data_IF_610793555588
#
_entry.id   IF_610793555588
#
_cell.length_a   1.000
_cell.length_b   1.000
_cell.length_c   1.000
_cell.angle_alpha   90.00
_cell.angle_beta   90.00
_cell.angle_gamma   90.00
#
_symmetry.space_group_name_H-M   'P 1'
#
loop_
_entity.id
_entity.type
_entity.pdbx_description
1 polymer ?
#
# COMPACT_ATOMS: atom_id res chain seq x y z
N UNK A 1 22.67 -21.24 7.38
CA UNK A 1 22.63 -19.73 7.43
C UNK A 1 21.27 -19.82 8.27
N UNK A 2 21.14 -19.13 9.34
CA UNK A 2 19.99 -18.95 10.08
C UNK A 2 19.20 -17.63 9.10
N UNK A 3 18.06 -17.68 8.72
CA UNK A 3 16.81 -16.93 9.11
C UNK A 3 16.20 -16.23 9.79
N UNK A 4 16.14 -14.49 9.45
CA UNK A 4 15.76 -13.65 10.29
C UNK A 4 14.98 -14.04 11.59
N UNK A 5 13.42 -14.68 11.40
CA UNK A 5 12.93 -15.32 12.01
C UNK A 5 13.53 -16.34 13.19
N UNK A 6 14.21 -17.18 12.99
CA UNK A 6 15.09 -17.41 14.10
C UNK A 6 15.95 -17.34 14.54
N UNK A 7 17.02 -16.34 13.71
CA UNK A 7 17.47 -15.46 15.07
C UNK A 7 16.76 -14.55 16.22
N UNK A 8 15.97 -13.97 15.42
CA UNK A 8 14.84 -13.44 16.60
C UNK A 8 13.96 -14.53 17.71
N UNK A 9 13.86 -15.66 17.06
CA UNK A 9 13.35 -16.83 18.02
C UNK A 9 14.58 -16.55 19.20
N UNK A 10 15.71 -17.39 18.91
CA UNK A 10 16.73 -17.76 19.73
C UNK A 10 17.05 -16.68 20.18
N UNK A 11 16.90 -14.93 19.88
CA UNK A 11 16.89 -14.35 20.34
C UNK A 11 16.12 -14.16 21.83
N UNK A 12 14.92 -14.37 22.24
CA UNK A 12 13.74 -14.85 23.20
C UNK A 12 13.10 -14.25 22.38
N UNK A 13 12.63 -13.66 21.14
CA UNK A 13 11.40 -13.04 20.78
C UNK A 13 10.89 -14.43 20.42
N UNK A 14 9.41 -14.04 20.21
CA UNK A 14 8.06 -15.02 19.77
C UNK A 14 7.83 -13.94 18.58
N UNK A 15 7.75 -14.41 17.82
CA UNK A 15 7.66 -14.26 16.13
C UNK A 15 6.29 -14.14 15.36
N UNK A 16 5.51 -13.88 14.98
CA UNK A 16 4.27 -13.99 14.15
C UNK A 16 4.56 -13.81 12.82
N UNK A 17 4.75 -14.18 11.87
CA UNK A 17 4.58 -14.07 10.63
C UNK A 17 3.32 -14.81 9.98
N UNK A 18 2.66 -13.91 9.14
CA UNK A 18 1.31 -14.44 8.30
C UNK A 18 -0.09 -13.87 8.42
N UNK A 19 -0.28 -13.25 9.45
CA UNK A 19 -1.70 -12.73 10.16
C UNK A 19 -1.88 -12.67 8.47
N UNK A 20 -3.36 -12.32 9.06
CA UNK A 20 -4.26 -11.52 7.51
C UNK A 20 -3.91 -10.98 7.06
N UNK A 21 -3.40 -9.37 7.65
CA UNK A 21 -2.44 -8.46 7.43
C UNK A 21 -1.80 -8.52 6.33
N UNK A 22 -0.51 -9.10 7.19
CA UNK A 22 1.25 -9.43 6.31
C UNK A 22 0.43 -10.08 5.23
N UNK A 23 -0.36 -11.23 5.29
CA UNK A 23 -0.70 -11.66 3.77
C UNK A 23 -1.48 -10.59 2.73
N UNK A 24 -2.10 -9.76 3.07
CA UNK A 24 -2.66 -9.23 1.71
C UNK A 24 -2.05 -7.86 1.64
N UNK A 25 -1.06 -7.60 3.07
CA UNK A 25 0.16 -6.45 2.43
C UNK A 25 1.17 -7.14 1.44
N UNK A 26 1.95 -8.71 1.95
CA UNK A 26 2.36 -9.10 0.91
C UNK A 26 2.30 -9.29 -0.11
N UNK A 27 0.83 -9.73 -0.77
CA UNK A 27 0.35 -10.08 -2.20
C UNK A 27 -0.13 -8.74 -2.48
N UNK A 28 -0.39 -7.50 -1.87
CA UNK A 28 -0.24 -6.64 -2.47
C UNK A 28 0.99 -5.81 -2.81
N UNK A 29 2.02 -5.65 -2.72
CA UNK A 29 3.61 -5.39 -2.55
C UNK A 29 4.01 -5.94 -3.47
N UNK A 30 3.90 -7.38 -3.68
CA UNK A 30 4.24 -8.59 -5.39
C UNK A 30 3.34 -7.96 -6.49
N UNK A 31 1.95 -7.62 -6.05
CA UNK A 31 1.17 -7.07 -7.07
C UNK A 31 1.30 -5.69 -7.81
N UNK A 32 2.01 -5.00 -6.50
CA UNK A 32 2.08 -3.43 -7.19
C UNK A 32 3.81 -3.07 -7.70
N UNK A 33 4.67 -3.63 -6.46
CA UNK A 33 6.07 -3.46 -7.09
C UNK A 33 6.55 -4.01 -8.53
N UNK A 34 5.36 -4.72 -8.98
CA UNK A 34 5.64 -4.94 -11.01
C UNK A 34 5.27 -3.56 -11.71
N UNK A 35 4.77 -2.62 -10.46
CA UNK A 35 4.09 -1.68 -11.61
C UNK A 35 4.75 -0.36 -11.38
N UNK A 36 5.55 0.26 -12.44
CA UNK A 36 5.75 1.93 -12.25
C UNK A 36 4.73 2.71 -11.71
N UNK A 37 3.86 2.23 -12.20
CA UNK A 37 2.39 3.56 -11.64
C UNK A 37 2.38 3.80 -10.53
N UNK A 38 2.48 2.82 -9.67
CA UNK A 38 2.70 3.24 -7.83
C UNK A 38 3.61 4.06 -7.93
N UNK A 39 4.83 4.57 -8.16
CA UNK A 39 5.82 5.50 -8.12
C UNK A 39 5.32 6.45 -8.69
N UNK A 40 4.20 6.86 -9.03
CA UNK A 40 3.82 8.45 -9.73
C UNK A 40 3.19 8.89 -8.46
N UNK A 41 3.46 10.12 -8.20
CA UNK A 41 3.03 11.11 -7.00
C UNK A 41 1.42 11.18 -6.89
N UNK A 42 1.06 11.15 -8.37
CA UNK A 42 -0.44 11.76 -8.47
C UNK A 42 -1.42 10.24 -8.88
N UNK A 43 -0.24 9.13 -8.40
CA UNK A 43 -1.29 7.99 -8.19
C UNK A 43 -0.98 7.60 -6.85
N UNK A 44 -0.04 8.24 -6.17
CA UNK A 44 0.56 7.89 -4.83
C UNK A 44 -0.93 8.90 -4.06
N UNK A 45 -1.38 10.05 -4.44
CA UNK A 45 -2.36 10.78 -4.24
C UNK A 45 -3.86 10.43 -4.70
N UNK A 46 -4.04 9.51 -5.56
CA UNK A 46 -4.80 8.68 -6.08
C UNK A 46 -5.58 8.14 -5.13
N UNK A 47 -4.53 7.04 -4.68
CA UNK A 47 -5.06 5.93 -3.75
C UNK A 47 -4.70 6.36 -1.93
N UNK A 48 -4.31 7.94 -1.91
CA UNK A 48 -4.74 8.48 -0.34
C UNK A 48 -5.71 8.92 -0.45
N UNK A 49 -6.81 8.87 -1.61
CA UNK A 49 -8.49 9.60 -1.68
C UNK A 49 -8.97 8.48 -0.40
N UNK A 50 -8.95 8.83 0.81
CA UNK A 50 -10.21 8.24 1.57
C UNK A 50 -11.95 7.93 1.25
N UNK A 51 -12.17 8.41 0.03
CA UNK A 51 -13.72 7.51 -0.39
C UNK A 51 -13.06 6.80 -1.30
N UNK A 52 -12.33 6.60 -1.87
CA UNK A 52 -11.34 5.63 -2.68
C UNK A 52 -11.43 4.17 -1.56
N UNK A 53 -10.31 4.70 -0.41
CA UNK A 53 -10.20 3.61 0.57
C UNK A 53 -11.03 3.17 1.05
N UNK A 54 -12.47 3.82 1.14
CA UNK A 54 -13.75 3.54 1.84
C UNK A 54 -14.69 2.62 0.92
N UNK A 55 -14.00 2.36 -0.36
CA UNK A 55 -14.22 1.69 -1.34
C UNK A 55 -16.19 2.39 -2.24
N UNK A 56 -16.06 3.59 -1.85
CA UNK A 56 -17.28 4.33 -2.97
C UNK A 56 -16.32 4.32 -4.10
N UNK A 57 -17.20 4.21 -5.22
CA UNK A 57 -17.03 4.39 -6.57
C UNK A 57 -16.87 5.85 -6.80
N UNK A 58 -15.69 6.06 -8.06
CA UNK A 58 -15.83 7.34 -8.49
C UNK A 58 -15.67 7.48 -10.20
N UNK A 59 -16.40 8.35 -10.41
CA UNK A 59 -16.33 8.97 -11.89
C UNK A 59 -14.72 9.25 -12.22
N UNK A 60 -14.50 8.90 -13.64
CA UNK A 60 -13.00 9.58 -13.97
C UNK A 60 -12.77 11.40 -13.72
N UNK A 61 -13.94 12.03 -13.92
CA UNK A 61 -13.90 13.57 -13.53
C UNK A 61 -13.80 13.81 -11.86
N UNK A 62 -14.49 12.68 -11.09
CA UNK A 62 -14.50 12.93 -9.54
C UNK A 62 -12.76 12.28 -9.17
N UNK A 63 -12.23 11.49 -10.12
CA UNK A 63 -10.93 11.46 -10.05
C UNK A 63 -10.14 12.17 -10.10
N UNK A 64 -10.10 13.33 -11.61
CA UNK A 64 -9.57 14.23 -12.37
C UNK A 64 -9.52 15.05 -10.72
N UNK A 65 -11.17 15.65 -10.21
CA UNK A 65 -10.64 16.84 -9.44
C UNK A 65 -10.23 16.43 -8.00
N UNK A 66 -10.09 15.58 -7.72
CA UNK A 66 -9.08 14.83 -6.54
C UNK A 66 -8.13 14.89 -6.19
N UNK A 67 -7.63 14.26 -7.59
CA UNK A 67 -5.67 14.38 -7.67
C UNK A 67 -5.06 16.05 -8.29
N UNK A 68 -6.31 16.88 -9.08
CA UNK A 68 -5.85 18.16 -9.57
C UNK A 68 -4.17 17.80 -10.55
N UNK A 69 -4.39 17.08 -11.57
CA UNK A 69 -2.78 16.69 -11.99
C UNK A 69 -2.51 18.02 -12.81
N UNK A 70 -3.68 19.42 -12.98
CA UNK A 70 -2.59 20.45 -13.79
C UNK A 70 -2.27 19.81 -15.08
N UNK A 71 -1.09 20.54 -15.34
CA UNK A 71 -0.18 20.41 -16.78
C UNK A 71 0.16 18.81 -16.67
N UNK A 72 0.39 17.58 -15.43
CA UNK A 72 0.23 16.87 -15.66
C UNK A 72 -0.63 15.85 -16.00
N UNK A 73 -1.68 16.23 -16.30
CA UNK A 73 -3.16 15.27 -16.83
C UNK A 73 -2.46 14.48 -17.82
N UNK A 74 -2.24 14.17 -18.87
CA UNK A 74 -2.03 13.46 -19.97
C UNK A 74 -1.21 12.03 -19.04
N UNK A 75 0.27 12.49 -18.88
CA UNK A 75 0.75 11.27 -18.32
C UNK A 75 0.00 11.03 -16.57
N UNK A 76 -0.68 11.94 -15.66
CA UNK A 76 -1.64 11.11 -15.41
C UNK A 76 -2.47 9.91 -15.53
N UNK A 77 -3.46 10.63 -16.55
CA UNK A 77 -4.39 9.52 -17.72
C UNK A 77 -3.51 8.37 -17.79
N UNK A 78 -2.37 8.78 -18.50
CA UNK A 78 -1.72 6.78 -18.55
C UNK A 78 -1.40 6.32 -17.95
N UNK A 79 -0.64 6.69 -16.46
CA UNK A 79 -0.68 5.84 -15.66
C UNK A 79 -1.90 5.22 -15.15
N UNK A 80 -2.64 6.27 -14.33
CA UNK A 80 -4.05 5.90 -14.05
C UNK A 80 -5.01 4.68 -14.97
N UNK A 81 -4.73 4.50 -16.38
CA UNK A 81 -5.28 3.36 -17.20
C UNK A 81 -4.19 2.39 -16.83
N UNK A 82 -3.19 2.23 -16.50
CA UNK A 82 -1.95 1.02 -16.42
C UNK A 82 -2.81 0.71 -15.30
N UNK A 83 -2.85 1.50 -13.97
CA UNK A 83 -3.82 0.97 -13.07
C UNK A 83 -4.83 0.25 -13.13
N UNK A 84 -6.02 0.76 -14.05
CA UNK A 84 -6.93 0.29 -14.23
C UNK A 84 -6.73 -1.11 -14.90
N UNK A 85 -6.01 -1.74 -15.34
CA UNK A 85 -5.78 -3.24 -15.11
C UNK A 85 -5.31 -4.29 -14.00
N UNK A 86 -4.70 -3.22 -13.32
CA UNK A 86 -4.93 -4.07 -11.83
C UNK A 86 -5.41 -3.50 -10.78
N UNK A 87 -5.14 -2.22 -10.35
CA UNK A 87 -5.55 -1.49 -9.27
C UNK A 87 -6.57 -1.10 -9.16
N UNK A 88 -7.43 -0.32 -10.09
CA UNK A 88 -8.85 0.03 -10.07
C UNK A 88 -9.40 -0.88 -11.20
N UNK A 89 -10.66 -0.93 -10.49
CA UNK A 89 -11.90 -1.75 -11.15
C UNK A 89 -12.61 -0.98 -12.05
N UNK A 90 -13.36 -1.15 -13.73
CA UNK A 90 -14.03 -0.26 -14.06
C UNK A 90 -15.50 -0.67 -14.16
N UNK A 91 -16.40 -0.16 -13.77
CA UNK A 91 -17.88 -0.64 -13.78
C UNK A 91 -18.75 0.68 -14.35
N UNK A 92 -19.97 0.24 -13.74
CA UNK A 92 -21.13 0.94 -13.27
C UNK A 92 -21.86 0.87 -11.91
N UNK A 93 -22.08 1.93 -11.74
CA UNK A 93 -23.24 2.25 -10.41
C UNK A 93 -24.50 2.00 -10.82
N UNK A 94 -25.33 1.08 -10.90
CA UNK A 94 -27.20 1.74 -11.16
C UNK A 94 -27.97 1.22 -10.16
N UNK A 95 -28.84 1.62 -10.27
CA UNK A 95 -30.01 1.39 -9.39
C UNK A 95 -31.26 0.64 -10.28
N UNK A 96 -31.46 -0.75 -9.56
CA UNK A 96 -32.28 -1.63 -9.99
C UNK A 96 -33.45 -1.37 -10.23
N UNK A 97 -34.38 -1.11 -11.09
CA UNK A 97 -35.74 -0.55 -11.19
C UNK A 97 -37.09 -1.51 -10.62
N UNK A 98 -36.84 -2.45 -10.37
CA UNK A 98 -37.60 -3.44 -9.39
C UNK A 98 -37.70 -3.36 -8.06
N UNK A 99 -36.19 -3.23 -7.62
CA UNK A 99 -36.35 -2.94 -5.79
C UNK A 99 -35.29 -1.98 -5.35
N UNK A 100 -35.24 -1.00 -6.24
CA UNK A 100 -34.48 0.30 -6.23
C UNK A 100 -33.12 -0.25 -5.24
N UNK A 101 -32.37 -1.04 -5.52
CA UNK A 101 -30.90 -0.87 -4.68
C UNK A 101 -30.27 -0.63 -5.60
N UNK A 102 -29.27 0.41 -5.58
CA UNK A 102 -28.36 0.49 -5.91
C UNK A 102 -27.02 0.47 -5.67
N UNK A 103 -26.32 -0.38 -6.47
CA UNK A 103 -25.37 -1.23 -6.60
C UNK A 103 -24.17 -0.96 -7.63
N UNK A 104 -23.02 -1.82 -7.37
CA UNK A 104 -22.10 -1.38 -8.22
C UNK A 104 -21.83 -2.70 -9.02
N UNK A 105 -21.71 -2.74 -10.71
CA UNK A 105 -21.58 -3.89 -11.47
C UNK A 105 -20.17 -4.10 -12.18
N UNK A 106 -19.19 -4.82 -11.86
CA UNK A 106 -17.97 -4.57 -12.82
C UNK A 106 -18.22 -4.60 -13.95
N UNK A 107 -17.34 -3.92 -15.29
CA UNK A 107 -17.44 -4.47 -16.48
C UNK A 107 -16.55 -5.48 -16.12
N UNK A 108 -16.82 -6.93 -16.40
CA UNK A 108 -16.05 -7.90 -16.80
C UNK A 108 -14.95 -7.91 -17.52
N UNK A 109 -13.60 -8.20 -17.64
CA UNK A 109 -12.76 -7.77 -18.70
C UNK A 109 -13.01 -9.42 -19.69
N UNK A 110 -13.25 -9.17 -21.03
CA UNK A 110 -13.36 -9.85 -21.85
C UNK A 110 -12.22 -10.77 -21.86
N UNK A 111 -12.44 -12.45 -21.30
CA UNK A 111 -11.49 -12.97 -21.14
C UNK A 111 -10.87 -13.64 -22.50
N UNK A 112 -9.60 -13.10 -23.12
CA UNK A 112 -8.73 -13.42 -23.64
C UNK A 112 -8.97 -15.06 -24.65
N UNK A 113 -9.93 -14.44 -25.91
CA UNK A 113 -10.75 -15.56 -26.82
C UNK A 113 -11.91 -15.91 -26.74
N UNK A 114 -12.80 -15.69 -25.34
CA UNK A 114 -14.02 -15.56 -25.09
C UNK A 114 -14.61 -14.28 -25.75
N UNK A 115 -15.39 -14.26 -26.50
CA UNK A 115 -16.99 -13.55 -26.65
C UNK A 115 -17.58 -13.43 -25.51
N UNK A 116 -17.43 -13.49 -24.84
CA UNK A 116 -18.37 -13.60 -23.23
C UNK A 116 -19.25 -13.36 -23.52
N UNK A 117 -20.60 -14.24 -23.67
CA UNK A 117 -21.43 -13.92 -23.78
C UNK A 117 -22.13 -12.94 -22.59
N UNK A 118 -22.21 -11.74 -22.59
CA UNK A 118 -22.87 -10.47 -21.82
C UNK A 118 -24.44 -11.02 -21.56
N UNK A 119 -24.76 -11.79 -21.02
CA UNK A 119 -26.25 -12.03 -20.54
C UNK A 119 -26.61 -10.78 -19.42
N UNK A 120 -27.40 -10.49 -19.52
CA UNK A 120 -28.19 -9.18 -18.87
C UNK A 120 -27.76 -9.28 -17.44
N UNK A 121 -27.43 -7.95 -16.90
CA UNK A 121 -26.89 -7.80 -15.82
C UNK A 121 -28.09 -7.96 -15.12
N UNK A 122 -27.46 -8.46 -13.94
CA UNK A 122 -28.83 -9.13 -12.76
C UNK A 122 -28.48 -8.39 -11.73
N UNK A 123 -29.19 -7.61 -11.10
CA UNK A 123 -29.73 -6.83 -9.97
C UNK A 123 -28.86 -8.19 -8.64
N UNK A 124 -28.57 -7.60 -8.11
CA UNK A 124 -27.70 -8.14 -6.77
C UNK A 124 -28.48 -8.77 -5.42
N UNK A 125 -29.85 -7.75 -5.23
CA UNK A 125 -30.87 -8.08 -4.50
C UNK A 125 -31.76 -8.65 -4.97
N UNK A 126 -32.37 -8.22 -5.94
CA UNK A 126 -33.74 -9.26 -6.35
C UNK A 126 -33.41 -10.21 -7.80
N UNK A 127 -32.17 -10.38 -8.20
CA UNK A 127 -31.76 -11.24 -9.63
C UNK A 127 -32.59 -10.55 -10.79
N UNK A 128 -33.07 -9.83 -10.70
CA UNK A 128 -33.85 -9.45 -12.25
C UNK A 128 -33.11 -8.96 -13.22
N UNK A 129 -33.47 -8.69 -14.26
CA UNK A 129 -32.55 -8.59 -15.33
C UNK A 129 -32.46 -6.70 -15.61
N UNK A 130 -31.35 -5.97 -14.98
CA UNK A 130 -30.57 -4.85 -15.76
C UNK A 130 -30.78 -4.74 -17.11
N UNK A 131 -31.32 -3.18 -17.46
CA UNK A 131 -31.04 -2.67 -18.53
C UNK A 131 -30.22 -2.00 -18.37
N UNK A 132 -29.18 -1.32 -19.32
CA UNK A 132 -28.22 -0.84 -18.83
C UNK A 132 -28.51 0.33 -19.70
N UNK A 133 -28.80 1.73 -18.43
CA UNK A 133 -29.17 2.96 -19.37
C UNK A 133 -27.96 3.54 -20.15
N UNK A 134 -28.73 4.02 -21.35
CA UNK A 134 -27.66 5.15 -22.19
C UNK A 134 -27.40 5.80 -21.76
N UNK A 135 -26.81 6.45 -20.87
CA UNK A 135 -26.24 7.41 -20.55
C UNK A 135 -25.43 7.37 -19.53
N UNK A 136 -25.79 5.67 -18.62
CA UNK A 136 -24.71 5.09 -17.87
C UNK A 136 -23.25 5.32 -17.94
N UNK A 137 -22.52 6.04 -16.96
CA UNK A 137 -21.57 6.54 -16.58
C UNK A 137 -20.23 5.66 -15.84
N UNK A 138 -19.28 5.46 -16.44
CA UNK A 138 -18.44 4.61 -15.97
C UNK A 138 -18.08 5.26 -14.38
N UNK A 139 -17.71 4.55 -13.22
CA UNK A 139 -17.52 4.48 -12.06
C UNK A 139 -16.27 3.52 -11.94
N UNK A 140 -15.03 3.84 -11.43
CA UNK A 140 -13.86 3.20 -10.52
C UNK A 140 -13.76 2.61 -9.43
N UNK A 141 -13.84 1.76 -9.06
CA UNK A 141 -13.33 1.40 -7.60
C UNK A 141 -12.23 0.58 -7.56
N UNK A 142 -11.51 0.58 -6.16
CA UNK A 142 -10.01 -0.27 -5.96
C UNK A 142 -10.60 -1.47 -6.26
N UNK A 143 -9.39 -2.51 -6.65
CA UNK A 143 -9.88 -3.70 -6.46
C UNK A 143 -9.41 -3.98 -5.21
N UNK A 144 -9.83 -5.19 -4.56
CA UNK A 144 -10.82 -5.41 -2.93
C UNK A 144 -9.22 -5.23 -2.43
N UNK A 145 -8.20 -6.17 -3.00
CA UNK A 145 -6.77 -6.89 -1.99
C UNK A 145 -6.06 -4.95 -2.10
N UNK A 146 -6.32 -4.52 -3.21
CA UNK A 146 -5.18 -2.89 -3.22
C UNK A 146 -6.41 -2.48 -2.25
N UNK A 147 -7.56 -1.85 -1.70
CA UNK A 147 -8.47 -1.47 -0.41
C UNK A 147 -7.83 -2.24 0.87
N UNK A 148 -8.28 -3.03 0.55
CA UNK A 148 -7.71 -3.87 2.08
C UNK A 148 -6.48 -3.32 2.26
N UNK A 149 -5.13 -3.67 1.82
CA UNK A 149 -4.07 -2.96 1.70
C UNK A 149 -3.93 -1.76 2.28
N UNK A 150 -4.09 -1.51 1.45
CA UNK A 150 -4.45 0.54 1.61
C UNK A 150 -4.68 0.96 3.02
N UNK A 151 -5.80 0.12 3.60
CA UNK A 151 -6.25 0.38 4.83
C UNK A 151 -5.61 -0.10 6.07
N UNK A 152 -4.39 -0.93 5.73
CA UNK A 152 -3.32 -1.42 6.29
C UNK A 152 -2.17 -0.74 6.34
N UNK A 153 -1.75 0.20 5.30
CA UNK A 153 -0.72 0.93 5.59
C UNK A 153 0.23 0.39 4.28
N UNK A 154 -0.79 -0.51 3.20
CA UNK A 154 0.53 -0.71 2.46
C UNK A 154 0.84 0.23 1.20
N UNK A 155 0.07 1.67 1.39
CA UNK A 155 1.14 2.94 0.11
C UNK A 155 2.66 3.06 0.80
N UNK A 156 2.56 2.98 1.95
CA UNK A 156 4.07 3.49 2.62
C UNK A 156 4.56 2.13 3.06
N UNK A 157 4.70 1.13 3.02
CA UNK A 157 4.92 -0.53 2.61
C UNK A 157 6.04 -0.27 1.09
N UNK A 158 4.93 0.17 -0.15
CA UNK A 158 5.38 -0.07 -1.51
C UNK A 158 6.42 0.99 -1.37
N UNK A 159 6.29 2.21 -0.98
CA UNK A 159 7.42 2.49 -1.88
C UNK A 159 8.92 2.63 -1.15
N UNK A 160 8.91 2.55 0.39
CA UNK A 160 10.46 1.74 0.37
C UNK A 160 10.98 0.10 -0.15
N UNK A 161 9.62 -0.61 -0.16
CA UNK A 161 9.66 -2.04 -1.25
C UNK A 161 10.27 -1.82 -2.44
N UNK A 162 9.54 -0.77 -3.58
CA UNK A 162 10.23 -0.29 -4.65
C UNK A 162 11.46 0.46 -4.58
N UNK A 163 11.93 1.11 -3.47
CA UNK A 163 13.20 1.67 -3.40
C UNK A 163 14.84 0.19 -3.41
N UNK A 164 13.98 -0.65 -3.36
CA UNK A 164 14.93 -1.75 -2.25
C UNK A 164 14.87 -2.87 -3.34
N UNK A 165 13.69 -2.78 -4.34
CA UNK A 165 13.53 -4.28 -5.29
C UNK A 165 15.12 -4.36 -5.96
N UNK A 166 16.02 -3.60 -6.38
CA UNK A 166 17.09 -3.53 -7.27
C UNK A 166 17.79 -4.01 -6.27
N UNK A 167 18.12 -4.49 -4.89
CA UNK A 167 18.81 -5.39 -3.77
C UNK A 167 18.68 -6.42 -4.20
N UNK A 168 17.27 -7.83 -4.70
CA UNK A 168 17.72 -8.64 -4.90
C UNK A 168 17.40 -9.22 -3.64
N UNK A 169 16.27 -9.17 -2.97
CA UNK A 169 15.80 -10.24 -1.72
C UNK A 169 15.67 -11.24 -2.15
N UNK A 170 16.54 -12.17 -1.10
CA UNK A 170 16.61 -13.69 -0.94
C UNK A 170 15.44 -14.06 0.33
N UNK A 171 14.84 -13.61 0.89
CA UNK A 171 14.01 -13.20 2.52
C UNK A 171 13.51 -12.39 2.39
N UNK A 172 12.04 -12.23 2.05
CA UNK A 172 11.11 -11.26 2.63
C UNK A 172 9.99 -11.55 3.38
N UNK A 173 9.70 -10.78 4.49
CA UNK A 173 8.22 -10.78 5.35
C UNK A 173 7.60 -9.07 5.34
N UNK A 174 6.38 -9.04 5.59
CA UNK A 174 6.16 -7.95 5.62
C UNK A 174 5.06 -7.98 6.55
N UNK A 175 4.96 -7.18 7.46
CA UNK A 175 4.37 -6.79 9.08
C UNK A 175 4.05 -7.91 9.39
N UNK A 176 5.50 -7.88 10.40
CA UNK A 176 5.49 -9.24 11.47
C UNK A 176 4.93 -8.57 13.01
N UNK A 177 5.14 -9.30 13.38
CA UNK A 177 4.43 -8.80 15.09
C UNK A 177 5.82 -9.82 15.95
N UNK A 178 6.67 -8.89 16.78
CA UNK A 178 7.86 -9.08 17.17
C UNK A 178 7.16 -9.21 18.62
N UNK A 179 7.64 -10.00 19.92
CA UNK A 179 7.18 -10.11 21.03
C UNK A 179 7.86 -10.38 22.17
N UNK A 180 8.16 -10.11 23.17
CA UNK A 180 8.88 -10.82 24.20
C UNK A 180 7.87 -10.50 25.83
N UNK A 181 8.79 -10.62 27.09
CA UNK A 181 8.56 -10.19 28.26
C UNK A 181 8.23 -8.25 28.34
N UNK A 182 8.70 -7.91 27.71
CA UNK A 182 9.09 -6.32 27.92
C UNK A 182 9.29 -5.53 26.79
N UNK A 183 8.64 -5.88 25.20
CA UNK A 183 8.31 -5.47 24.33
C UNK A 183 7.28 -6.10 23.32
N UNK A 184 6.61 -5.61 22.51
CA UNK A 184 5.90 -5.61 21.92
C UNK A 184 6.00 -4.57 20.36
N UNK A 185 6.45 -5.28 19.18
CA UNK A 185 6.20 -4.06 17.73
C UNK A 185 5.76 -4.87 17.08
N UNK A 186 4.92 -4.27 15.90
CA UNK A 186 4.99 -4.55 14.58
C UNK A 186 6.54 -4.17 13.43
N UNK A 187 6.68 -5.40 12.55
CA UNK A 187 7.96 -4.40 11.68
C UNK A 187 7.25 -4.49 10.46
N UNK A 188 7.47 -3.25 10.15
CA UNK A 188 6.78 -3.23 8.31
C UNK A 188 7.66 -4.07 7.80
N UNK A 189 8.88 -4.10 7.52
CA UNK A 189 9.40 -4.94 6.49
C UNK A 189 10.70 -5.55 6.98
N UNK A 190 10.78 -6.70 6.52
CA UNK A 190 12.31 -7.39 6.97
C UNK A 190 12.71 -7.52 5.81
N UNK A 191 13.87 -7.75 5.20
CA UNK A 191 14.80 -8.04 3.62
C UNK A 191 15.91 -8.52 4.18
N UNK A 192 15.85 -9.89 3.29
CA UNK A 192 17.77 -10.21 3.59
C UNK A 192 18.09 -10.23 1.62
N UNK A 193 19.19 -9.75 1.84
CA UNK A 193 20.19 -9.56 -0.13
C UNK A 193 21.14 -10.52 0.44
N UNK A 194 22.18 -10.94 -1.07
CA UNK A 194 23.24 -10.80 -0.42
C UNK A 194 24.12 -10.02 -0.02
N UNK A 195 23.63 -8.71 0.06
CA UNK A 195 24.27 -7.51 0.49
C UNK A 195 24.22 -6.87 2.16
N UNK A 196 23.33 -7.83 2.58
CA UNK A 196 23.18 -7.83 3.77
C UNK A 196 21.58 -7.87 4.14
N UNK A 197 21.00 -7.81 5.33
CA UNK A 197 19.46 -7.29 6.00
C UNK A 197 19.23 -6.26 6.35
N UNK A 198 18.15 -6.25 6.21
CA UNK A 198 17.32 -4.68 6.23
C UNK A 198 16.11 -5.11 6.93
N UNK A 199 15.87 -4.20 7.81
CA UNK A 199 14.49 -3.98 8.34
C UNK A 199 14.31 -2.23 8.82
N UNK A 200 12.79 -2.35 8.10
CA UNK A 200 12.37 -1.36 7.74
C UNK A 200 10.93 -0.80 8.50
N UNK A 201 10.56 0.33 9.05
CA UNK A 201 10.04 0.59 9.53
C UNK A 201 9.24 1.61 8.83
N UNK A 202 7.67 1.65 8.79
CA UNK A 202 7.12 2.64 7.97
C UNK A 202 6.07 3.56 8.91
N UNK A 203 6.06 4.71 8.11
CA UNK A 203 4.78 5.76 9.03
C UNK A 203 4.42 6.62 7.65
N UNK A 204 3.11 6.85 7.70
CA UNK A 204 2.40 7.39 6.35
C UNK A 204 2.38 9.10 6.97
N UNK A 205 1.47 9.25 8.16
CA UNK A 205 2.30 10.43 8.53
C UNK A 205 1.58 10.56 10.23
N UNK A 206 2.88 10.68 10.80
CA UNK A 206 3.23 10.99 12.31
C UNK A 206 3.05 12.59 12.46
N UNK A 207 1.87 12.56 14.09
CA UNK A 207 2.03 14.15 14.21
C UNK A 207 3.05 14.67 14.82
N UNK A 208 3.68 15.77 14.99
CA UNK A 208 4.43 16.22 15.27
C UNK A 208 4.22 16.87 16.96
N UNK A 209 3.41 16.17 17.60
CA UNK A 209 2.85 17.07 18.61
C UNK A 209 3.42 16.36 20.02
N UNK A 210 3.67 16.77 20.81
CA UNK A 210 4.76 16.66 22.29
C UNK A 210 4.07 15.49 22.81
N UNK A 211 2.94 14.71 22.58
CA UNK A 211 2.50 13.53 23.05
C UNK A 211 3.15 12.33 22.30
N UNK A 212 3.39 13.04 20.88
CA UNK A 212 3.43 11.75 19.56
C UNK A 212 4.91 11.67 19.31
N UNK A 213 5.55 12.39 19.55
CA UNK A 213 6.83 12.06 19.07
C UNK A 213 7.59 11.44 20.09
N UNK A 214 7.49 11.12 21.56
CA UNK A 214 7.84 10.22 22.09
C UNK A 214 7.32 8.60 22.09
N UNK A 215 6.44 8.28 21.64
CA UNK A 215 5.98 7.54 21.18
C UNK A 215 6.76 6.58 19.46
N UNK A 216 6.31 7.93 18.54
CA UNK A 216 7.45 7.69 17.56
C UNK A 216 8.96 7.44 17.93
N UNK A 217 9.74 8.11 19.05
CA UNK A 217 11.32 7.37 19.02
C UNK A 217 11.04 6.11 19.77
N UNK A 218 10.19 5.59 20.38
CA UNK A 218 9.94 5.01 21.37
C UNK A 218 10.29 3.38 19.92
N UNK A 219 9.18 3.64 19.12
CA UNK A 219 9.23 3.07 17.73
C UNK A 219 10.70 3.13 17.04
N UNK A 220 11.07 3.67 17.09
CA UNK A 220 12.62 3.48 16.27
C UNK A 220 13.81 3.33 17.52
N UNK A 221 13.64 3.29 18.71
CA UNK A 221 14.57 2.96 19.21
C UNK A 221 14.54 1.27 19.38
N UNK A 222 13.40 0.67 19.21
CA UNK A 222 12.80 -0.36 19.15
C UNK A 222 13.19 -1.23 17.91
N UNK A 223 12.94 -0.77 17.08
CA UNK A 223 13.51 -1.02 15.51
C UNK A 223 14.71 -1.34 15.46
N UNK A 224 15.38 -0.25 15.60
CA UNK A 224 16.75 0.15 16.13
C UNK A 224 17.76 -1.29 16.72
N UNK A 225 17.36 -1.79 17.70
CA UNK A 225 17.33 -2.41 18.83
C UNK A 225 17.46 -3.94 17.94
N UNK A 226 16.69 -4.06 17.67
CA UNK A 226 15.59 -5.15 16.29
C UNK A 226 16.81 -5.57 15.31
N UNK A 227 17.37 -4.16 14.89
CA UNK A 227 18.03 -4.11 13.54
C UNK A 227 19.27 -5.24 14.23
N UNK A 228 19.83 -4.36 15.45
CA UNK A 228 21.54 -4.83 16.32
C UNK A 228 20.83 -6.11 16.65
N UNK A 229 20.21 -6.65 16.82
CA UNK A 229 20.00 -8.41 17.11
C UNK A 229 20.12 -9.00 15.87
N UNK A 230 19.88 -8.60 14.76
CA UNK A 230 19.39 -9.66 13.64
C UNK A 230 20.70 -9.28 13.10
N UNK A 231 21.66 -8.08 13.10
CA UNK A 231 23.01 -7.64 12.19
C UNK A 231 22.31 -6.87 11.26
N UNK A 232 21.42 -6.52 11.26
CA UNK A 232 20.47 -5.68 9.65
C UNK A 232 20.76 -4.00 10.10
N UNK A 233 20.99 -3.64 8.74
CA UNK A 233 20.72 -2.22 8.61
C UNK A 233 19.31 -1.80 8.86
N UNK A 234 18.89 -0.75 9.73
CA UNK A 234 17.92 -0.52 9.97
C UNK A 234 17.51 1.03 8.97
N UNK A 235 16.38 0.77 8.77
CA UNK A 235 15.52 1.76 7.89
C UNK A 235 14.08 2.81 8.62
N UNK A 236 13.96 4.09 8.71
CA UNK A 236 12.70 4.51 8.82
C UNK A 236 12.17 5.11 7.28
N UNK A 237 10.96 4.60 6.98
CA UNK A 237 10.69 5.41 5.90
C UNK A 237 9.07 6.27 6.51
N UNK A 238 9.04 7.44 5.91
CA UNK A 238 7.91 7.79 6.15
C UNK A 238 7.32 9.11 4.88
N UNK A 239 6.25 9.24 4.30
CA UNK A 239 5.93 10.45 3.15
C UNK A 239 5.79 11.94 3.54
N UNK A 240 6.29 11.92 5.01
CA UNK A 240 6.55 14.01 5.03
C UNK A 240 7.93 14.02 4.45
N UNK A 241 8.10 15.15 4.39
CA UNK A 241 8.92 15.89 3.50
C UNK A 241 10.14 16.04 4.67
N UNK A 242 9.89 16.59 5.69
CA UNK A 242 10.37 16.70 7.44
C UNK A 242 10.28 15.70 8.09
N UNK A 243 11.37 15.09 8.79
CA UNK A 243 11.62 14.47 10.33
C UNK A 243 12.23 15.61 10.64
N UNK A 244 11.53 15.60 12.51
CA UNK A 244 12.03 16.39 14.00
C UNK A 244 13.92 15.87 13.95
N UNK A 245 15.08 16.73 13.57
CA UNK A 245 16.30 17.09 13.84
C UNK A 245 16.44 15.95 14.90
N UNK A 246 15.81 15.95 15.95
CA UNK A 246 16.25 14.94 17.35
C UNK A 246 16.35 13.34 16.63
N UNK A 247 15.10 13.01 15.67
CA UNK A 247 14.69 11.62 15.29
C UNK A 247 16.08 11.60 14.59
N UNK A 248 16.27 12.73 13.59
CA UNK A 248 17.08 12.24 12.43
C UNK A 248 18.74 11.91 12.82
N UNK A 249 19.06 12.80 13.53
CA UNK A 249 19.95 12.29 15.02
C UNK A 249 20.08 11.19 15.57
N UNK A 250 19.41 10.86 16.35
CA UNK A 250 18.82 9.10 16.82
C UNK A 250 18.84 8.34 15.85
N UNK A 251 18.07 8.45 14.43
CA UNK A 251 18.56 7.08 13.53
C UNK A 251 19.69 7.11 13.04
N UNK A 252 20.64 8.30 13.08
CA UNK A 252 22.38 8.16 12.17
C UNK A 252 23.04 7.35 13.25
N UNK A 253 23.01 7.71 14.28
CA UNK A 253 23.89 7.31 15.58
C UNK A 253 23.41 6.04 15.74
N UNK A 254 22.33 5.22 15.85
CA UNK A 254 21.76 3.52 15.35
C UNK A 254 22.52 3.50 13.88
N UNK A 255 23.08 3.96 13.48
CA UNK A 255 23.27 3.39 11.87
C UNK A 255 22.23 2.84 10.96
N UNK A 256 21.09 3.55 11.34
CA UNK A 256 19.98 3.37 10.41
C UNK A 256 20.44 5.08 9.43
N UNK A 257 18.57 4.73 8.10
CA UNK A 257 19.04 5.49 6.97
C UNK A 257 17.53 6.01 7.41
N UNK A 258 17.34 6.91 7.09
CA UNK A 258 15.99 8.26 6.97
C UNK A 258 16.05 8.08 5.24
N UNK A 259 14.42 8.03 5.49
CA UNK A 259 13.71 8.02 3.82
C UNK A 259 12.76 9.04 3.96
N UNK A 260 12.75 10.01 3.25
CA UNK A 260 11.23 11.14 3.68
C UNK A 260 10.73 10.72 1.96
N UNK A 261 9.44 11.54 2.02
CA UNK A 261 8.77 11.31 0.74
C UNK A 261 9.72 12.23 -0.61
N UNK A 262 10.75 12.86 -0.47
CA UNK A 262 11.90 13.34 -1.19
C UNK A 262 12.50 12.14 -1.53
N UNK A 263 12.75 10.82 -0.58
CA UNK A 263 13.72 10.11 -1.53
C UNK A 263 13.17 9.09 -2.03
N UNK A 264 11.93 9.02 -1.45
CA UNK A 264 11.06 7.83 -2.15
C UNK A 264 9.57 7.99 -3.62
N UNK A 265 9.48 9.49 -3.43
CA UNK A 265 8.82 10.18 -4.12
C UNK A 265 9.58 10.98 -5.89
N UNK A 266 10.27 12.17 -5.33
CA UNK A 266 10.92 12.73 -5.94
C UNK A 266 11.85 11.94 -7.74
N UNK A 267 12.34 10.79 -7.45
CA UNK A 267 12.72 10.36 -9.16
C UNK A 267 11.42 10.38 -10.12
N UNK A 268 10.16 10.58 -9.52
CA UNK A 268 8.95 10.42 -10.39
C UNK A 268 8.14 12.11 -10.76
N UNK A 269 8.73 12.91 -10.05
CA UNK A 269 8.36 14.18 -10.11
C UNK A 269 8.82 14.88 -11.43
#
# INVERSE_FOLDING_TARGET
MMTAIETLTEAGHHVIAGRPASKRLSAFVRFAGDTKSYQDPLIVRLLSNAQLRKGATQTAEQIIKAVKPGKAHERFMQQATQLVQKGLQRGYTLTCPTCALTDWYPLQPPLAGDVAQIGPLRCSGCHNPITLPFNAQFAYKLNPLVREALKEGGLTILNPWVYLLEWGAVEEHIALEVKNRHMHTDIDMLLRSPQGGILVECKDNFKKTDAALPQLQRTIDQGLMLAETLGYRYIFATLQETVPATLEAQIAQGNGQLLTGRDLLKPWE
#
